data_IF_210139457024
#
_entry.id   IF_210139457024
#
_cell.length_a   1.000
_cell.length_b   1.000
_cell.length_c   1.000
_cell.angle_alpha   90.00
_cell.angle_beta   90.00
_cell.angle_gamma   90.00
#
_symmetry.space_group_name_H-M   'P 1'
#
loop_
_entity.id
_entity.type
_entity.pdbx_description
1 polymer ?
#
# COMPACT_ATOMS: atom_id res chain seq x y z
N UNK A 1 16.37 -7.45 32.01
CA UNK A 1 15.99 -7.16 30.91
C UNK A 1 14.79 -7.37 30.63
N UNK A 2 14.01 -6.44 30.16
CA UNK A 2 13.14 -7.15 29.52
C UNK A 2 12.59 -6.73 27.97
N UNK A 3 12.21 -7.84 27.38
CA UNK A 3 12.22 -8.02 26.13
C UNK A 3 10.80 -7.56 25.58
N UNK A 4 11.40 -6.33 25.05
CA UNK A 4 10.40 -5.61 24.25
C UNK A 4 9.52 -6.39 22.95
N UNK A 5 8.88 -7.09 23.36
CA UNK A 5 8.10 -7.66 22.40
C UNK A 5 7.23 -6.84 21.45
N UNK A 6 8.28 -6.80 20.18
CA UNK A 6 7.74 -6.26 19.32
C UNK A 6 6.28 -6.49 18.93
N UNK A 7 5.00 -5.59 19.26
CA UNK A 7 3.74 -6.43 18.79
C UNK A 7 3.95 -5.96 17.43
N UNK A 8 3.67 -7.80 16.74
CA UNK A 8 3.31 -8.01 14.77
C UNK A 8 2.29 -6.91 14.74
N UNK A 9 2.35 -5.43 14.53
CA UNK A 9 0.91 -4.74 13.47
C UNK A 9 0.78 -5.57 12.30
N UNK A 10 -0.31 -6.29 12.20
CA UNK A 10 -0.55 -6.73 11.03
C UNK A 10 -1.06 -5.55 10.00
N UNK A 11 -0.68 -6.08 8.29
CA UNK A 11 -0.74 -5.07 7.81
C UNK A 11 -2.13 -4.34 7.51
N UNK A 12 -3.73 -4.95 8.04
CA UNK A 12 -4.88 -5.18 8.01
C UNK A 12 -5.56 -5.01 9.21
N UNK A 13 -6.28 -4.32 9.86
CA UNK A 13 -7.79 -4.25 10.74
C UNK A 13 -8.65 -4.73 10.26
N UNK A 14 -9.58 -5.89 10.77
CA UNK A 14 -10.94 -6.38 10.55
C UNK A 14 -11.77 -5.30 11.05
N UNK A 15 -12.88 -5.57 10.71
CA UNK A 15 -14.49 -4.40 10.64
C UNK A 15 -14.79 -4.42 11.92
N UNK A 16 -14.90 -5.26 12.87
CA UNK A 16 -15.13 -5.30 14.34
C UNK A 16 -14.34 -5.01 14.93
N UNK A 17 -12.77 -4.81 14.73
CA UNK A 17 -11.84 -4.36 15.53
C UNK A 17 -11.78 -2.86 15.50
N UNK A 18 -11.68 -2.74 13.88
CA UNK A 18 -11.61 -1.05 13.39
C UNK A 18 -12.86 -0.42 14.33
N UNK A 19 -14.10 -0.87 13.69
CA UNK A 19 -15.57 -0.17 14.47
C UNK A 19 -15.04 -0.12 15.96
N UNK A 20 -15.09 -1.28 16.98
CA UNK A 20 -14.58 -1.10 18.63
C UNK A 20 -13.38 -0.01 18.57
N UNK A 21 -12.62 0.25 17.75
CA UNK A 21 -11.77 1.52 18.35
C UNK A 21 -12.06 2.37 18.10
N UNK A 22 -12.68 2.65 16.36
CA UNK A 22 -13.37 4.44 16.15
C UNK A 22 -14.18 5.00 16.93
N UNK A 23 -15.11 4.11 17.57
CA UNK A 23 -15.97 4.05 18.39
C UNK A 23 -15.80 5.02 20.00
N UNK A 24 -14.40 3.99 20.45
CA UNK A 24 -13.71 4.87 21.53
C UNK A 24 -12.24 5.90 20.79
N UNK A 25 -12.75 6.12 19.98
CA UNK A 25 -11.78 7.68 19.42
C UNK A 25 -10.03 7.24 20.14
N UNK A 26 -9.68 5.89 20.24
CA UNK A 26 -8.20 5.45 20.05
C UNK A 26 -7.50 5.30 19.13
N UNK A 27 -8.11 5.63 17.96
CA UNK A 27 -7.52 5.41 16.60
C UNK A 27 -7.39 6.57 15.64
N UNK A 28 -6.55 7.15 15.04
CA UNK A 28 -6.98 8.02 13.90
C UNK A 28 -7.09 7.39 12.34
N UNK A 29 -8.52 7.99 11.96
CA UNK A 29 -8.77 6.76 10.83
C UNK A 29 -8.68 8.04 9.89
N UNK A 30 -7.71 7.73 8.66
CA UNK A 30 -7.61 8.35 7.32
C UNK A 30 -8.16 8.27 6.39
N UNK A 31 -9.25 8.76 5.71
CA UNK A 31 -10.03 8.65 4.62
C UNK A 31 -9.24 9.02 2.90
N UNK A 32 -8.61 8.06 2.26
CA UNK A 32 -7.55 9.15 1.37
C UNK A 32 -8.86 9.03 -0.04
N UNK A 33 -10.52 9.25 0.14
CA UNK A 33 -10.77 9.61 -1.00
C UNK A 33 -10.94 10.84 -1.53
N UNK A 34 -11.24 11.86 -2.35
CA UNK A 34 -11.17 12.75 -2.70
C UNK A 34 -11.83 13.85 -1.74
N UNK A 35 -11.68 15.01 -1.79
CA UNK A 35 -12.22 15.70 -0.46
C UNK A 35 -13.88 16.05 -1.14
N UNK A 36 -14.50 16.06 -2.35
CA UNK A 36 -15.79 15.88 -2.14
C UNK A 36 -16.53 14.82 -1.80
N UNK A 37 -16.08 13.60 -2.04
CA UNK A 37 -16.35 12.59 -1.30
C UNK A 37 -16.46 12.42 0.21
N UNK A 38 -15.65 12.65 0.66
CA UNK A 38 -15.04 12.93 2.15
C UNK A 38 -16.13 13.80 2.54
N UNK A 39 -16.36 14.80 1.99
CA UNK A 39 -17.80 16.14 2.66
C UNK A 39 -19.20 15.87 2.54
N UNK A 40 -19.18 14.51 1.74
CA UNK A 40 -20.94 13.99 1.27
C UNK A 40 -20.88 13.35 2.99
N UNK A 41 -19.83 11.92 2.84
CA UNK A 41 -20.34 11.49 3.99
C UNK A 41 -18.89 10.86 3.96
N UNK A 42 -18.36 10.60 5.19
CA UNK A 42 -16.97 9.54 5.86
C UNK A 42 -17.55 8.60 7.00
N UNK A 43 -16.26 7.39 7.08
CA UNK A 43 -16.50 6.62 8.66
C UNK A 43 -16.60 8.07 9.41
N UNK A 44 -17.16 7.38 10.64
CA UNK A 44 -17.37 8.40 12.24
C UNK A 44 -15.84 8.32 12.34
N UNK A 45 -15.41 10.07 12.64
CA UNK A 45 -14.31 10.46 13.00
C UNK A 45 -12.83 10.25 12.18
N UNK A 46 -13.06 10.09 10.96
CA UNK A 46 -12.03 10.11 9.98
C UNK A 46 -11.44 11.44 9.69
N UNK A 47 -10.51 11.88 9.24
CA UNK A 47 -9.93 12.85 8.73
C UNK A 47 -9.60 12.60 7.15
N UNK A 48 -9.47 13.52 6.20
CA UNK A 48 -9.52 13.27 5.23
C UNK A 48 -7.79 13.75 4.59
N UNK A 49 -7.09 13.16 3.75
CA UNK A 49 -5.58 13.13 3.08
C UNK A 49 -5.75 13.04 2.15
N UNK A 50 -6.52 13.14 0.79
CA UNK A 50 -6.29 12.88 -0.53
C UNK A 50 -4.77 12.49 -0.65
N UNK A 51 -4.61 11.55 -1.75
CA UNK A 51 -3.32 11.26 -2.64
C UNK A 51 -2.78 11.96 -3.23
N UNK A 52 -3.39 13.20 -3.91
CA UNK A 52 -3.13 14.29 -4.39
C UNK A 52 -2.28 15.04 -3.42
N UNK A 53 -2.86 15.50 -2.50
CA UNK A 53 -1.83 16.17 -1.62
C UNK A 53 -1.44 15.71 -0.90
N UNK A 54 -1.31 14.09 -0.57
CA UNK A 54 0.35 13.71 0.07
C UNK A 54 1.30 13.64 -1.23
N UNK A 55 1.20 13.51 -2.60
CA UNK A 55 1.95 13.74 -3.80
C UNK A 55 2.51 15.27 -4.12
N UNK A 56 1.81 16.30 -3.63
CA UNK A 56 2.29 17.16 -3.59
C UNK A 56 3.11 17.36 -3.08
N UNK A 57 3.65 16.51 -1.70
CA UNK A 57 4.87 17.11 -1.04
C UNK A 57 5.93 16.85 -1.64
N UNK A 58 7.19 17.78 -1.46
CA UNK A 58 8.03 17.54 -2.06
C UNK A 58 9.62 17.68 -1.83
N UNK A 59 8.96 16.88 -0.06
CA UNK A 59 10.17 16.19 0.47
C UNK A 59 9.23 15.46 1.68
N UNK A 60 10.41 14.90 2.85
CA UNK A 60 9.88 14.08 3.89
C UNK A 60 9.17 14.89 5.09
N UNK A 61 9.90 16.25 5.02
CA UNK A 61 9.69 17.18 5.82
C UNK A 61 8.78 18.17 5.65
N UNK A 62 8.00 17.67 4.18
CA UNK A 62 7.25 18.45 3.95
C UNK A 62 5.76 17.29 4.65
N UNK A 63 6.17 16.29 3.68
CA UNK A 63 5.05 15.06 4.22
C UNK A 63 4.49 14.83 5.51
N UNK A 64 5.63 15.11 6.27
CA UNK A 64 5.46 14.90 7.93
C UNK A 64 4.82 16.09 8.63
N UNK A 65 4.39 17.07 8.28
CA UNK A 65 3.91 18.31 8.36
C UNK A 65 2.38 17.89 7.94
N UNK A 66 1.91 17.14 6.79
CA UNK A 66 0.92 16.57 6.65
C UNK A 66 0.17 15.85 7.42
N UNK A 67 0.80 15.15 7.83
CA UNK A 67 0.38 14.15 9.40
C UNK A 67 0.40 14.86 10.18
N UNK A 68 1.29 15.82 10.89
CA UNK A 68 1.58 16.42 12.05
C UNK A 68 -0.13 17.41 12.12
N UNK A 69 -0.55 17.99 11.11
CA UNK A 69 -1.79 18.91 10.74
C UNK A 69 -3.38 17.68 11.10
N UNK A 70 -2.83 16.21 10.49
CA UNK A 70 -4.29 15.48 10.88
C UNK A 70 -4.18 15.26 12.66
N UNK A 71 -3.20 15.06 13.64
CA UNK A 71 -3.44 14.81 14.66
C UNK A 71 -2.47 13.45 15.14
N UNK A 72 -1.37 13.09 13.32
CA UNK A 72 -0.79 11.72 13.65
C UNK A 72 0.53 12.20 14.62
N UNK A 73 0.62 11.81 16.01
CA UNK A 73 2.00 11.49 16.85
C UNK A 73 2.42 10.25 16.55
N UNK A 74 4.17 10.26 17.05
CA UNK A 74 4.79 9.19 16.87
C UNK A 74 4.14 7.69 17.37
N UNK A 75 3.28 7.81 18.51
CA UNK A 75 3.13 7.01 18.85
C UNK A 75 1.30 6.65 18.60
N UNK A 76 0.71 7.26 17.99
CA UNK A 76 -0.68 7.12 17.42
C UNK A 76 -1.12 6.23 16.65
N UNK A 77 -1.85 4.97 17.09
CA UNK A 77 -2.35 3.92 16.20
C UNK A 77 -3.36 4.64 14.95
N UNK A 78 -2.69 4.85 13.43
CA UNK A 78 -3.59 4.74 12.25
C UNK A 78 -4.00 3.41 11.50
N UNK A 79 -5.46 4.04 11.31
CA UNK A 79 -6.23 3.35 10.09
C UNK A 79 -6.28 3.91 8.83
N UNK A 80 -6.21 3.29 7.91
CA UNK A 80 -6.15 4.01 6.52
C UNK A 80 -7.25 3.18 5.35
N UNK A 81 -8.27 3.98 4.87
CA UNK A 81 -8.93 3.42 4.47
C UNK A 81 -9.39 4.15 2.95
N UNK A 82 -9.67 3.52 2.05
CA UNK A 82 -10.21 4.07 0.72
C UNK A 82 -11.40 3.59 -0.03
N UNK A 83 -11.61 4.10 -1.22
CA UNK A 83 -13.09 3.29 -1.97
C UNK A 83 -11.90 2.60 -3.37
N UNK A 84 -11.09 2.42 -2.98
CA UNK A 84 -10.66 1.62 -4.49
C UNK A 84 -9.62 0.72 -4.28
N UNK A 85 -10.14 -0.16 -3.76
CA UNK A 85 -9.97 -1.96 -3.13
C UNK A 85 -8.53 -1.59 -2.12
N UNK A 86 -8.26 -0.47 -1.86
CA UNK A 86 -7.15 -0.45 -0.60
C UNK A 86 -5.80 -0.16 -1.37
N UNK A 87 -5.68 0.69 -2.37
CA UNK A 87 -4.95 0.72 -3.83
C UNK A 87 -4.31 2.76 -3.66
N UNK A 88 -5.09 3.24 -3.14
CA UNK A 88 -4.76 4.73 -2.52
C UNK A 88 -4.45 4.35 -0.97
N UNK A 89 -5.11 4.00 0.28
CA UNK A 89 -4.66 3.45 1.20
C UNK A 89 -3.64 3.34 1.35
N UNK A 90 -3.21 2.32 0.60
CA UNK A 90 -2.27 1.31 0.82
C UNK A 90 -0.55 2.59 0.87
N UNK A 91 -0.86 3.58 -0.52
CA UNK A 91 0.55 4.41 -0.76
C UNK A 91 0.19 4.83 0.58
N UNK A 92 -0.45 5.81 0.95
CA UNK A 92 -0.89 6.94 2.11
C UNK A 92 0.10 5.82 3.30
N UNK A 93 -0.69 4.83 3.84
CA UNK A 93 0.13 4.03 4.77
C UNK A 93 1.77 3.56 4.79
N UNK A 94 1.87 3.30 3.15
CA UNK A 94 3.37 2.99 2.78
C UNK A 94 4.05 3.91 3.26
N UNK A 95 3.73 5.39 2.91
CA UNK A 95 4.24 6.50 3.26
C UNK A 95 4.48 6.86 4.39
N UNK A 96 3.88 6.69 5.53
CA UNK A 96 3.58 6.41 6.98
C UNK A 96 4.93 5.83 7.53
N UNK A 97 5.19 4.66 7.09
CA UNK A 97 6.12 3.70 7.83
C UNK A 97 7.52 4.44 6.83
N UNK A 98 7.23 4.86 5.72
CA UNK A 98 8.76 5.26 5.22
C UNK A 98 9.29 6.34 6.28
N UNK A 99 8.54 7.34 6.50
CA UNK A 99 8.85 8.71 7.17
C UNK A 99 8.83 8.17 8.71
N UNK A 100 8.85 6.87 9.22
CA UNK A 100 9.03 5.86 10.32
C UNK A 100 8.01 5.89 10.96
N UNK A 101 6.72 6.29 11.25
CA UNK A 101 5.66 5.97 11.40
C UNK A 101 5.34 3.91 11.42
N UNK A 102 5.23 3.04 12.60
CA UNK A 102 5.14 2.04 13.22
C UNK A 102 3.84 1.70 13.17
N UNK A 103 3.04 2.29 13.55
CA UNK A 103 1.34 2.06 14.01
C UNK A 103 0.55 2.25 13.05
N UNK A 104 0.74 1.83 11.73
CA UNK A 104 -0.39 1.64 11.02
C UNK A 104 -0.95 0.81 9.63
N UNK A 105 -1.79 0.56 10.11
CA UNK A 105 -2.38 -0.49 9.49
C UNK A 105 -3.79 0.05 8.17
N UNK A 106 -4.30 -1.26 7.56
CA UNK A 106 -5.33 -0.76 6.38
C UNK A 106 -6.41 -1.33 6.67
N UNK A 107 -7.67 -0.40 6.64
CA UNK A 107 -8.92 -1.26 7.03
C UNK A 107 -9.33 -2.16 5.77
N UNK A 108 -9.67 -3.32 6.17
CA UNK A 108 -10.19 -4.84 5.01
C UNK A 108 -10.98 -4.91 4.45
N UNK A 109 -12.01 -3.97 4.27
CA UNK A 109 -12.61 -3.66 3.88
C UNK A 109 -13.08 -1.83 2.56
N UNK A 110 -13.56 -1.78 1.60
CA UNK A 110 -13.73 -0.35 1.19
C UNK A 110 -14.51 0.50 2.06
N UNK A 111 -14.83 2.01 1.64
CA UNK A 111 -15.60 2.83 2.22
C UNK A 111 -17.16 2.23 1.89
N UNK A 112 -17.16 1.98 0.63
CA UNK A 112 -18.65 1.13 0.08
C UNK A 112 -18.98 -0.16 0.72
N UNK A 113 -18.30 -0.87 0.89
CA UNK A 113 -18.59 -1.98 1.86
C UNK A 113 -18.85 -1.84 3.55
N UNK A 114 -18.06 -0.85 3.42
CA UNK A 114 -18.15 -0.51 5.39
C UNK A 114 -20.19 0.61 5.16
N UNK A 115 -20.12 1.06 4.47
CA UNK A 115 -21.46 1.85 4.02
C UNK A 115 -22.77 0.91 4.04
N UNK A 116 -22.20 -0.51 2.98
CA UNK A 116 -23.29 -1.78 3.31
C UNK A 116 -23.15 -2.47 4.08
N UNK A 117 -22.35 -2.55 5.18
CA UNK A 117 -22.54 -3.17 6.42
C UNK A 117 -23.56 -2.41 7.07
N UNK A 118 -24.05 -1.15 6.98
CA UNK A 118 -24.67 -0.42 7.82
C UNK A 118 -23.92 0.13 8.88
N UNK A 119 -22.78 0.36 8.63
CA UNK A 119 -21.94 1.34 9.92
C UNK A 119 -22.14 2.46 10.43
N UNK A 120 -21.38 3.40 11.06
CA UNK A 120 -21.77 4.37 11.28
C UNK A 120 -20.21 5.49 10.48
N UNK A 121 -21.21 5.93 9.88
CA UNK A 121 -20.69 7.31 9.11
C UNK A 121 -21.09 8.71 9.39
N UNK A 122 -20.28 9.59 8.72
CA UNK A 122 -20.38 11.07 9.30
C UNK A 122 -20.25 11.91 8.11
N UNK A 123 -20.83 13.34 8.46
CA UNK A 123 -20.86 14.32 7.45
C UNK A 123 -19.75 15.44 8.18
N UNK A 124 -19.70 15.34 9.45
CA UNK A 124 -19.28 16.34 10.05
C UNK A 124 -17.76 15.92 10.41
N UNK A 125 -16.89 16.97 10.32
CA UNK A 125 -15.16 16.61 10.52
C UNK A 125 -14.99 17.05 11.74
N UNK A 126 -13.99 15.85 12.08
CA UNK A 126 -13.61 16.10 13.34
C UNK A 126 -12.40 17.27 13.80
N UNK A 127 -12.95 17.74 14.72
CA UNK A 127 -11.98 19.10 15.26
C UNK A 127 -10.59 18.13 15.91
N UNK A 128 -8.92 17.92 15.14
CA UNK A 128 -7.93 18.05 15.45
C UNK A 128 -6.90 18.95 15.37
N UNK A 129 -6.39 18.83 16.71
CA UNK A 129 -5.26 19.66 17.09
C UNK A 129 -3.81 19.56 16.05
N UNK A 130 -3.27 19.60 16.01
CA UNK A 130 -1.55 19.40 15.29
C UNK A 130 -1.38 19.46 16.59
N UNK A 131 0.01 18.01 16.20
CA UNK A 131 1.03 17.53 17.43
C UNK A 131 2.37 17.18 16.45
N UNK A 132 3.24 17.04 17.10
CA UNK A 132 4.93 16.73 16.69
C UNK A 132 4.71 15.16 16.43
N UNK A 133 5.63 14.90 14.83
CA UNK A 133 5.99 13.72 14.85
C UNK A 133 7.30 13.80 14.29
N UNK A 134 7.90 12.62 14.98
CA UNK A 134 9.85 12.72 14.71
C UNK A 134 10.24 12.01 13.35
N UNK A 135 10.80 12.85 11.77
CA UNK A 135 11.11 12.35 11.36
C UNK A 135 11.99 11.03 11.36
N UNK A 136 12.12 9.59 11.04
CA UNK A 136 12.59 8.89 10.97
C UNK A 136 12.62 7.44 9.79
N UNK A 137 13.75 8.39 8.96
CA UNK A 137 12.82 7.68 7.35
C UNK A 137 13.93 5.95 7.52
N UNK A 138 13.10 5.09 7.14
CA UNK A 138 13.26 3.86 6.75
C UNK A 138 13.35 3.54 5.25
N UNK A 139 14.74 3.50 4.65
CA UNK A 139 15.46 3.21 3.57
C UNK A 139 14.93 1.76 3.48
N UNK A 140 14.82 0.85 4.33
CA UNK A 140 14.73 -0.24 3.83
C UNK A 140 13.54 -0.71 3.39
N UNK A 141 12.69 0.17 3.44
CA UNK A 141 11.11 -0.55 2.64
C UNK A 141 11.05 -0.12 0.92
N UNK A 142 11.96 0.88 0.88
CA UNK A 142 11.86 1.86 -0.41
C UNK A 142 13.20 0.95 -1.51
N UNK A 143 12.94 0.94 -2.69
CA UNK A 143 13.61 0.74 -3.74
C UNK A 143 13.85 2.11 -4.88
N UNK A 144 15.27 2.02 -5.43
CA UNK A 144 15.51 2.84 -6.08
C UNK A 144 15.72 2.52 -7.55
N UNK A 145 15.35 2.97 -8.91
CA UNK A 145 16.29 2.24 -9.99
C UNK A 145 17.27 1.60 -9.89
N UNK A 146 18.65 2.23 -9.32
CA UNK A 146 19.82 2.28 -9.02
C UNK A 146 19.66 0.91 -8.39
N UNK A 147 18.60 0.45 -7.31
CA UNK A 147 18.85 -0.54 -6.40
C UNK A 147 18.35 -1.85 -7.29
N UNK A 148 17.30 -1.42 -8.05
CA UNK A 148 16.87 -2.45 -9.20
C UNK A 148 17.92 -3.08 -9.60
N UNK A 149 18.84 -2.21 -10.40
CA UNK A 149 19.99 -2.36 -11.64
C UNK A 149 20.80 -3.27 -10.34
N UNK A 150 21.41 -2.83 -9.77
CA UNK A 150 22.28 -3.57 -8.51
C UNK A 150 21.77 -4.83 -8.07
N UNK A 151 20.53 -4.99 -7.75
CA UNK A 151 19.44 -5.91 -7.14
C UNK A 151 19.80 -7.23 -8.31
N UNK A 152 19.76 -7.43 -9.83
CA UNK A 152 19.44 -8.21 -11.06
C UNK A 152 20.62 -8.88 -10.46
N UNK A 153 21.82 -8.31 -10.35
CA UNK A 153 23.20 -9.10 -10.50
C UNK A 153 22.74 -10.18 -8.88
N UNK A 154 22.19 -10.05 -7.60
CA UNK A 154 21.78 -11.05 -6.54
C UNK A 154 20.64 -12.05 -7.12
N UNK A 155 21.28 -13.02 -7.14
CA UNK A 155 20.11 -14.07 -7.36
C UNK A 155 18.97 -14.31 -6.39
N UNK A 156 18.42 -13.89 -5.61
CA UNK A 156 17.64 -14.09 -4.97
C UNK A 156 16.72 -12.65 -5.09
N UNK A 157 16.45 -12.26 -5.96
CA UNK A 157 15.97 -10.92 -6.04
C UNK A 157 14.33 -10.65 -6.88
N UNK A 158 13.22 -10.55 -6.52
CA UNK A 158 12.15 -11.13 -7.66
C UNK A 158 11.66 -9.74 -7.55
N UNK A 159 11.34 -9.12 -8.60
CA UNK A 159 11.01 -7.94 -9.26
C UNK A 159 9.54 -8.76 -9.51
N UNK A 160 8.43 -7.49 -8.92
CA UNK A 160 7.11 -8.39 -9.63
C UNK A 160 6.04 -6.87 -9.81
N UNK A 161 5.55 -6.61 -11.05
CA UNK A 161 4.63 -6.27 -11.84
C UNK A 161 3.41 -6.25 -11.72
N UNK A 162 2.86 -5.03 -11.05
CA UNK A 162 1.28 -5.12 -10.41
C UNK A 162 0.46 -4.78 -11.32
N UNK A 163 0.33 -3.96 -12.76
CA UNK A 163 -0.25 -3.64 -13.68
C UNK A 163 -1.12 -4.92 -14.45
N UNK A 164 -2.27 -4.18 -14.46
CA UNK A 164 -2.79 -5.10 -15.54
C UNK A 164 -2.25 -6.03 -16.45
N UNK A 165 -2.52 -7.40 -16.91
CA UNK A 165 -1.84 -8.07 -17.63
C UNK A 165 -1.24 -7.65 -18.85
N UNK A 166 -1.87 -6.41 -19.51
CA UNK A 166 -1.72 -6.34 -21.02
C UNK A 166 -0.87 -5.11 -21.21
N UNK A 167 -0.90 -4.40 -19.91
CA UNK A 167 0.13 -3.65 -20.02
C UNK A 167 1.55 -3.77 -19.61
N UNK A 168 1.59 -4.93 -18.92
CA UNK A 168 2.99 -6.22 -18.99
C UNK A 168 3.56 -6.74 -20.32
N UNK A 169 2.25 -7.33 -20.54
CA UNK A 169 2.61 -7.83 -21.94
C UNK A 169 3.06 -6.69 -22.76
N UNK A 170 2.76 -5.29 -23.40
CA UNK A 170 3.62 -4.26 -23.63
C UNK A 170 5.08 -3.92 -23.71
N UNK A 171 4.96 -3.73 -22.41
CA UNK A 171 6.08 -3.43 -21.96
C UNK A 171 6.54 -3.70 -20.11
N UNK A 172 7.13 -4.24 -20.02
CA UNK A 172 7.87 -3.86 -18.16
C UNK A 172 9.45 -4.33 -18.29
N UNK A 173 9.90 -4.00 -17.12
CA UNK A 173 11.03 -4.12 -16.47
C UNK A 173 12.04 -5.29 -16.82
N UNK A 174 12.86 -6.10 -17.48
CA UNK A 174 13.04 -7.58 -17.50
C UNK A 174 13.66 -8.00 -16.43
N UNK A 175 13.23 -9.43 -16.46
CA UNK A 175 13.12 -10.14 -15.52
C UNK A 175 11.84 -10.08 -14.28
N UNK A 176 10.79 -9.02 -14.56
CA UNK A 176 9.84 -9.15 -13.38
C UNK A 176 8.73 -9.96 -14.02
N UNK A 177 8.07 -10.67 -12.97
CA UNK A 177 6.60 -11.50 -13.05
C UNK A 177 5.75 -10.54 -12.49
N UNK A 178 4.80 -10.50 -13.52
CA UNK A 178 3.51 -10.05 -13.60
C UNK A 178 2.73 -11.00 -12.48
N UNK A 179 2.26 -9.93 -11.39
CA UNK A 179 1.17 -10.36 -10.80
C UNK A 179 -0.01 -8.74 -10.66
N UNK A 180 -1.11 -9.35 -11.42
CA UNK A 180 -2.29 -8.15 -11.51
C UNK A 180 -2.32 -7.83 -9.96
N UNK A 181 -2.87 -6.40 -9.57
CA UNK A 181 -3.16 -5.69 -8.46
C UNK A 181 -5.07 -6.57 -8.38
N UNK A 182 -5.26 -6.71 -9.11
CA UNK A 182 -6.57 -7.71 -8.93
C UNK A 182 -6.47 -8.95 -8.01
N UNK A 183 -5.59 -9.79 -8.50
CA UNK A 183 -5.29 -11.16 -8.13
C UNK A 183 -5.01 -10.94 -6.89
N UNK A 184 -4.25 -9.58 -5.93
CA UNK A 184 -3.94 -9.37 -4.44
C UNK A 184 -5.26 -9.38 -3.69
N UNK A 185 -7.03 -9.15 -4.04
CA UNK A 185 -7.87 -9.08 -3.64
C UNK A 185 -8.73 -10.71 -3.83
N UNK A 186 -9.60 -10.66 -2.55
CA UNK A 186 -11.20 -11.39 -2.69
C UNK A 186 -12.33 -10.94 -3.14
N UNK A 187 -13.45 -11.44 -3.12
CA UNK A 187 -14.64 -10.42 -2.67
C UNK A 187 -14.79 -10.36 -1.59
N UNK A 188 -15.03 -9.29 -1.26
CA UNK A 188 -15.89 -8.04 0.44
C UNK A 188 -14.44 -7.96 1.20
N UNK A 189 -12.77 -7.98 0.93
CA UNK A 189 -11.55 -7.88 1.33
C UNK A 189 -10.91 -7.08 0.24
N UNK A 190 -10.00 -6.01 0.61
CA UNK A 190 -9.32 -5.65 -0.23
C UNK A 190 -7.76 -6.49 0.28
N UNK A 191 -7.47 -7.90 0.29
CA UNK A 191 -6.23 -8.55 0.77
C UNK A 191 -6.90 -9.85 0.50
N UNK A 192 -6.12 -10.82 -0.34
CA UNK A 192 -6.37 -12.47 0.22
C UNK A 192 -6.45 -12.88 1.31
N UNK A 193 -6.83 -14.22 1.45
CA UNK A 193 -6.56 -14.66 2.80
C UNK A 193 -5.01 -15.31 2.80
N UNK A 194 -4.11 -15.15 3.47
CA UNK A 194 -2.90 -16.20 4.02
C UNK A 194 -2.07 -17.27 3.08
N UNK A 195 -3.39 -18.20 3.09
CA UNK A 195 -3.22 -19.38 2.27
C UNK A 195 -3.95 -19.20 0.96
N UNK A 196 -4.36 -18.40 0.51
CA UNK A 196 -4.76 -17.75 -1.12
C UNK A 196 -3.53 -17.22 -1.46
N UNK A 197 -2.72 -15.87 -0.57
CA UNK A 197 -1.63 -15.57 -0.97
C UNK A 197 -0.87 -16.45 -1.32
N UNK A 198 -0.12 -17.27 -0.47
CA UNK A 198 1.02 -18.08 -0.53
C UNK A 198 0.73 -19.04 -1.47
N UNK A 199 -0.83 -19.40 -2.11
CA UNK A 199 -0.77 -20.32 -3.18
C UNK A 199 -0.17 -19.50 -4.33
N UNK A 200 -0.61 -18.48 -4.77
CA UNK A 200 -0.65 -17.56 -5.57
C UNK A 200 0.88 -16.94 -6.08
N UNK A 201 2.10 -17.16 -5.02
CA UNK A 201 3.51 -16.75 -5.02
C UNK A 201 3.76 -18.25 -5.34
N UNK A 202 3.42 -19.27 -4.86
CA UNK A 202 3.96 -20.97 -5.49
C UNK A 202 3.64 -20.92 -6.72
N UNK A 203 2.46 -20.66 -6.99
CA UNK A 203 1.99 -20.71 -8.61
C UNK A 203 2.86 -20.05 -9.72
N UNK A 204 3.75 -19.07 -9.24
CA UNK A 204 4.44 -18.07 -9.76
C UNK A 204 6.17 -18.63 -9.84
N UNK A 205 6.12 -19.78 -8.73
CA UNK A 205 7.41 -19.99 -8.45
C UNK A 205 8.35 -18.84 -8.25
N UNK A 206 7.75 -17.71 -7.07
CA UNK A 206 8.54 -17.20 -6.02
C UNK A 206 8.33 -17.60 -4.69
N UNK A 207 9.65 -17.69 -4.17
CA UNK A 207 9.89 -18.51 -2.96
C UNK A 207 9.63 -17.14 -2.01
N UNK A 208 9.19 -17.83 -0.41
CA UNK A 208 9.09 -16.62 0.44
C UNK A 208 10.23 -16.33 1.43
N UNK A 209 11.49 -16.76 0.81
CA UNK A 209 12.76 -16.20 1.55
C UNK A 209 13.18 -14.67 0.70
N UNK A 210 12.68 -14.87 -1.10
CA UNK A 210 13.51 -13.96 -2.00
C UNK A 210 13.14 -12.66 -1.32
N UNK A 211 13.75 -11.90 -1.56
CA UNK A 211 13.68 -9.82 -1.34
C UNK A 211 12.70 -9.72 -2.43
N UNK A 212 11.18 -9.18 -2.25
CA UNK A 212 10.19 -8.84 -3.54
C UNK A 212 10.33 -7.48 -3.76
N UNK A 213 10.25 -6.85 -4.25
CA UNK A 213 10.58 -5.54 -5.33
C UNK A 213 8.79 -5.54 -5.96
N UNK A 214 8.42 -4.59 -5.45
CA UNK A 214 7.15 -4.37 -6.12
C UNK A 214 6.94 -3.03 -6.75
N UNK A 215 6.02 -2.78 -8.14
CA UNK A 215 6.01 -2.18 -9.15
C UNK A 215 5.02 -2.09 -9.77
N UNK A 216 4.84 -0.75 -10.07
CA UNK A 216 3.30 -0.36 -10.85
C UNK A 216 3.58 0.33 -11.78
N UNK A 217 2.65 1.59 -12.29
CA UNK A 217 2.53 2.60 -13.70
C UNK A 217 3.68 3.13 -12.79
N UNK A 218 3.05 4.27 -11.85
CA UNK A 218 3.66 5.61 -11.38
C UNK A 218 4.24 5.62 -10.05
N UNK A 219 2.89 5.94 -9.00
CA UNK A 219 3.24 6.43 -8.17
C UNK A 219 3.07 5.33 -6.85
N UNK A 220 3.09 4.36 -7.21
CA UNK A 220 3.29 2.97 -6.02
C UNK A 220 1.43 2.70 -5.68
N UNK A 221 0.64 3.17 -5.73
CA UNK A 221 -0.98 2.67 -5.57
C UNK A 221 -0.90 1.45 -5.50
N UNK A 222 -1.15 0.65 -6.68
CA UNK A 222 -0.98 -0.81 -7.14
C UNK A 222 0.03 -1.77 -6.55
N UNK A 223 0.72 -1.41 -6.45
CA UNK A 223 2.64 -2.07 -6.23
C UNK A 223 2.20 -1.47 -4.22
N UNK A 224 1.96 -0.94 -3.88
CA UNK A 224 1.83 -0.59 -2.71
C UNK A 224 0.66 -1.76 -1.65
N UNK A 225 -0.39 -1.80 -2.70
CA UNK A 225 -1.17 -3.08 -1.80
C UNK A 225 -0.55 -4.03 -2.37
N UNK A 226 0.63 -4.74 -2.88
CA UNK A 226 1.08 -5.57 -3.11
C UNK A 226 2.29 -5.85 -1.97
N UNK A 227 2.88 -4.79 -2.07
CA UNK A 227 3.78 -4.99 -0.72
C UNK A 227 2.76 -5.09 0.29
N UNK A 228 1.60 -4.64 1.10
CA UNK A 228 1.06 -5.01 2.24
C UNK A 228 0.49 -6.79 1.72
N UNK A 229 0.04 -6.92 0.65
CA UNK A 229 -0.31 -8.31 0.61
C UNK A 229 0.42 -9.48 0.85
N UNK A 230 1.90 -8.74 0.74
CA UNK A 230 3.48 -9.50 0.99
C UNK A 230 3.35 -9.66 2.52
N UNK A 231 3.34 -8.22 3.22
CA UNK A 231 3.57 -7.99 4.46
C UNK A 231 2.73 -8.75 5.07
N UNK A 232 1.70 -9.17 5.23
CA UNK A 232 0.31 -9.87 5.28
C UNK A 232 0.70 -10.92 5.30
N UNK A 233 0.81 -11.97 4.86
CA UNK A 233 1.78 -13.28 5.08
C UNK A 233 2.99 -13.58 5.32
N UNK A 234 4.15 -12.38 6.06
CA UNK A 234 5.12 -12.68 6.90
C UNK A 234 6.17 -12.40 6.16
N UNK A 235 6.34 -12.04 4.44
CA UNK A 235 7.67 -11.82 4.06
C UNK A 235 8.20 -10.91 4.19
N UNK A 236 9.46 -11.09 4.73
CA UNK A 236 10.53 -9.83 5.72
C UNK A 236 10.86 -8.99 4.87
N UNK A 237 11.18 -9.56 3.32
CA UNK A 237 11.98 -8.51 2.57
C UNK A 237 11.26 -8.09 1.91
N UNK A 238 10.57 -7.41 1.77
CA UNK A 238 9.68 -5.97 1.18
C UNK A 238 9.72 -5.24 0.35
N UNK A 239 10.29 -4.45 -0.33
CA UNK A 239 10.36 -3.07 -1.08
C UNK A 239 9.23 -2.74 -2.04
N UNK A 240 9.02 -1.57 -2.05
CA UNK A 240 8.51 -0.61 -3.14
C UNK A 240 9.29 0.33 -3.72
N UNK A 241 8.64 -0.19 -5.52
CA UNK A 241 9.50 0.83 -6.08
C UNK A 241 8.57 1.76 -6.97
N UNK A 242 8.58 2.79 -5.95
CA UNK A 242 7.72 3.74 -5.46
C UNK A 242 7.26 4.44 -7.00
N UNK A 243 8.67 5.00 -8.00
CA UNK A 243 8.79 6.02 -8.77
C UNK A 243 7.88 5.06 -9.81
N UNK A 244 7.79 3.65 -9.54
CA UNK A 244 7.42 2.87 -10.82
C UNK A 244 8.46 3.01 -11.90
N UNK A 245 7.15 2.18 -13.03
CA UNK A 245 7.77 1.95 -14.37
C UNK A 245 7.62 3.47 -14.99
N UNK A 246 7.19 4.43 -14.96
CA UNK A 246 7.05 5.54 -15.76
C UNK A 246 8.56 6.67 -15.15
N UNK A 247 9.27 6.41 -14.05
CA UNK A 247 10.71 6.91 -13.61
C UNK A 247 11.36 5.71 -14.50
N UNK A 248 11.62 4.36 -14.33
CA UNK A 248 12.04 3.41 -15.12
C UNK A 248 12.48 4.25 -16.51
N UNK A 249 11.07 3.82 -17.65
CA UNK A 249 11.41 4.88 -18.88
C UNK A 249 11.73 6.21 -19.03
N UNK A 250 12.05 7.01 -17.96
CA UNK A 250 11.95 8.58 -18.12
C UNK A 250 13.82 8.08 -17.60
N UNK A 251 14.44 7.16 -17.32
CA UNK A 251 15.91 7.03 -16.81
C UNK A 251 16.37 6.04 -18.40
N UNK A 252 15.67 5.89 -19.29
CA UNK A 252 15.97 5.59 -20.64
C UNK A 252 16.23 3.91 -19.97
N UNK A 253 16.05 3.19 -19.26
CA UNK A 253 16.22 1.52 -18.66
C UNK A 253 15.99 0.88 -19.69
N UNK A 254 16.51 -0.17 -19.97
CA UNK A 254 16.11 -1.33 -20.85
C UNK A 254 14.59 -1.88 -20.17
N UNK A 255 13.72 -2.04 -21.44
CA UNK A 255 12.39 -2.77 -21.79
C UNK A 255 12.59 -4.09 -22.53
N UNK A 256 11.43 -4.81 -21.65
CA UNK A 256 11.19 -6.18 -22.11
C UNK A 256 9.59 -5.85 -22.77
N UNK A 257 9.58 -6.69 -23.99
CA UNK A 257 8.12 -7.16 -24.23
C UNK A 257 7.97 -8.75 -24.60
N UNK A 258 6.44 -8.64 -24.46
CA UNK A 258 6.40 -10.47 -24.76
C UNK A 258 5.77 -10.38 -25.88
N UNK A 259 7.45 -10.79 -26.47
CA UNK A 259 6.78 -10.52 -28.59
C UNK A 259 6.03 -11.89 -29.18
N UNK A 260 4.35 -11.80 -29.45
CA UNK A 260 3.37 -12.21 -29.60
C UNK A 260 2.48 -12.99 -28.98
N UNK A 261 2.33 -12.15 -27.73
CA UNK A 261 1.06 -11.84 -26.58
C UNK A 261 0.07 -12.08 -27.53
N UNK A 262 -0.94 -13.35 -27.49
CA UNK A 262 -1.95 -13.38 -27.92
C UNK A 262 -3.37 -13.29 -27.04
N UNK A 263 -4.61 -12.72 -27.70
CA UNK A 263 -5.67 -12.28 -26.90
C UNK A 263 -5.95 -13.32 -25.35
N UNK A 264 -6.00 -14.73 -25.93
CA UNK A 264 -5.58 -15.94 -24.92
C UNK A 264 -4.37 -16.11 -23.76
N UNK A 265 -3.39 -14.91 -23.95
CA UNK A 265 -2.57 -14.94 -22.96
C UNK A 265 -3.59 -14.10 -21.76
N UNK A 266 -4.41 -13.35 -22.07
CA UNK A 266 -4.77 -12.18 -21.38
C UNK A 266 -6.18 -13.48 -20.07
N UNK A 267 -6.06 -14.27 -20.63
CA UNK A 267 -7.46 -15.07 -20.17
C UNK A 267 -6.64 -16.36 -19.30
N UNK A 268 -5.54 -16.36 -18.30
CA UNK A 268 -4.70 -17.11 -18.09
C UNK A 268 -4.50 -16.27 -16.70
N UNK A 269 -5.51 -15.43 -16.04
CA UNK A 269 -5.21 -15.34 -14.59
C UNK A 269 -6.52 -15.95 -13.71
#
# INVERSE_FOLDING_TARGET
MCSLSSKITFPTVDVKTARSKINVNSVRLIDVRREEDYNQEHILNAVNLPLADLLSGDSPETIIKLFEKLGIADDTEVIVYDDTFGALASRVAWTLQYIGHKNVTLLDVTYSQWKELGLKISIEKPNIQPVKHSLNINPDIMATAEYLENAKENGNVVLIDNRERLNFLEQHIPGSINIPYRALATDGKILRTKESMRNLLKSRGIPEDAEIITYCGSVGTLSGLAYYALKSIGIPNVRLYVNSFKEWKKLEKPIAKQENASYWDLSAE
#
